data_IF_054341662195
#
_entry.id   IF_054341662195
#
_cell.length_a   1.000
_cell.length_b   1.000
_cell.length_c   1.000
_cell.angle_alpha   90.00
_cell.angle_beta   90.00
_cell.angle_gamma   90.00
#
_symmetry.space_group_name_H-M   'P 1'
#
loop_
_entity.id
_entity.type
_entity.pdbx_description
1 polymer ?
#
# COMPACT_ATOMS: atom_id res chain seq x y z
N UNK A 1 18.83 -9.06 -13.84
CA UNK A 1 17.47 -8.71 -14.22
C UNK A 1 17.48 -8.30 -12.91
N UNK A 2 16.35 -7.27 -12.81
CA UNK A 2 16.19 -6.54 -11.69
C UNK A 2 15.20 -7.20 -10.79
N UNK A 3 15.75 -7.36 -9.37
CA UNK A 3 14.99 -7.83 -8.65
C UNK A 3 13.67 -7.25 -7.74
N UNK A 4 12.42 -7.70 -8.13
CA UNK A 4 11.67 -6.31 -8.07
C UNK A 4 11.24 -6.66 -6.08
N UNK A 5 10.97 -5.26 -5.48
CA UNK A 5 10.71 -5.89 -4.09
C UNK A 5 9.34 -6.64 -3.76
N UNK A 6 9.68 -7.28 -2.48
CA UNK A 6 8.49 -8.00 -2.30
C UNK A 6 7.51 -7.10 -1.57
N UNK A 7 6.18 -6.53 -1.88
CA UNK A 7 5.54 -5.64 -1.56
C UNK A 7 4.47 -6.47 -0.97
N UNK A 8 4.11 -6.14 0.41
CA UNK A 8 3.51 -6.38 1.71
C UNK A 8 2.18 -5.37 1.96
N UNK A 9 1.02 -5.52 1.84
CA UNK A 9 0.17 -4.79 2.18
C UNK A 9 -0.74 -4.89 3.75
N UNK A 10 -0.86 -4.71 4.52
CA UNK A 10 -1.63 -4.62 5.92
C UNK A 10 -2.73 -4.38 5.68
N UNK A 11 -3.46 -4.75 5.46
CA UNK A 11 -5.21 -4.04 5.24
C UNK A 11 -6.28 -4.83 6.08
N UNK A 12 -7.22 -3.48 6.01
CA UNK A 12 -8.38 -3.54 6.41
C UNK A 12 -9.88 -3.77 5.07
N UNK A 13 -10.57 -5.16 5.18
CA UNK A 13 -11.65 -5.16 3.86
C UNK A 13 -12.41 -3.82 3.99
N UNK A 14 -13.05 -3.46 5.45
CA UNK A 14 -13.30 -2.24 5.42
C UNK A 14 -13.03 -0.68 5.61
N UNK A 15 -11.95 -0.96 5.40
CA UNK A 15 -11.01 0.38 5.79
C UNK A 15 -11.33 1.30 4.02
N UNK A 16 -11.64 2.31 4.52
CA UNK A 16 -11.69 3.43 2.94
C UNK A 16 -9.93 3.72 2.45
N UNK A 17 -8.97 4.07 3.90
CA UNK A 17 -7.86 4.38 3.64
C UNK A 17 -7.09 3.15 2.93
N UNK A 18 -7.41 1.83 3.56
CA UNK A 18 -6.68 0.40 2.58
C UNK A 18 -7.52 0.08 1.40
N UNK A 19 -8.73 1.13 1.25
CA UNK A 19 -8.95 0.39 -0.21
C UNK A 19 -8.63 1.32 -1.45
N UNK A 20 -8.32 2.72 -0.99
CA UNK A 20 -7.61 3.23 -2.07
C UNK A 20 -6.39 2.97 -2.42
N UNK A 21 -5.86 1.93 -1.48
CA UNK A 21 -4.52 1.75 -1.76
C UNK A 21 -4.42 -0.11 -2.44
N UNK A 22 -5.06 -0.86 -2.36
CA UNK A 22 -5.39 -1.98 -2.79
C UNK A 22 -5.77 -1.69 -4.02
N UNK A 23 -6.47 -0.12 -4.42
CA UNK A 23 -7.32 -0.13 -5.85
C UNK A 23 -5.88 0.80 -6.37
N UNK A 24 -4.70 1.32 -5.94
CA UNK A 24 -3.46 1.99 -6.22
C UNK A 24 -2.55 0.80 -6.78
N UNK A 25 -2.52 -0.44 -6.16
CA UNK A 25 -1.74 -1.26 -6.94
C UNK A 25 -2.31 -1.98 -7.75
N UNK A 26 -3.56 -2.57 -7.70
CA UNK A 26 -4.43 -3.17 -9.13
C UNK A 26 -4.30 -2.44 -10.00
N UNK A 27 -4.09 -1.14 -10.00
CA UNK A 27 -4.73 -0.23 -11.05
C UNK A 27 -2.78 -0.06 -11.52
N UNK A 28 -2.04 -0.58 -11.03
CA UNK A 28 -0.64 0.04 -11.50
C UNK A 28 -0.21 -1.87 -11.57
N UNK A 29 -1.20 -2.49 -11.58
CA UNK A 29 -0.48 -4.13 -12.05
C UNK A 29 0.28 -4.65 -10.88
N UNK A 30 0.67 -3.87 -9.90
CA UNK A 30 1.89 -4.35 -8.87
C UNK A 30 1.03 -5.47 -7.84
N UNK A 31 2.09 -6.78 -8.02
CA UNK A 31 1.95 -7.66 -7.65
C UNK A 31 2.33 -7.91 -5.71
N UNK A 32 1.62 -8.14 -5.02
CA UNK A 32 1.26 -8.00 -3.59
C UNK A 32 1.25 -9.14 -2.60
N UNK A 33 1.51 -8.69 -1.06
CA UNK A 33 0.98 -10.44 -0.59
C UNK A 33 -0.09 -9.58 0.70
N UNK A 34 -1.46 -9.42 0.84
CA UNK A 34 -2.06 -8.95 1.38
C UNK A 34 -2.22 -9.81 2.89
N UNK A 35 -2.07 -8.86 3.83
CA UNK A 35 -1.85 -9.37 5.29
C UNK A 35 -3.23 -8.58 5.81
N UNK A 36 -3.95 -9.31 6.24
CA UNK A 36 -5.19 -8.96 7.09
C UNK A 36 -5.43 -8.66 8.51
N UNK A 37 -5.81 -7.32 9.00
CA UNK A 37 -5.68 -7.05 10.38
C UNK A 37 -7.23 -6.95 10.92
N UNK A 38 -7.66 -7.84 11.49
CA UNK A 38 -8.57 -7.88 11.88
C UNK A 38 -9.34 -6.47 12.94
N UNK A 39 -9.33 -5.30 12.73
CA UNK A 39 -9.97 -4.15 13.36
C UNK A 39 -10.99 -4.33 14.57
N UNK A 40 -11.56 -5.33 14.35
CA UNK A 40 -12.79 -5.58 15.40
C UNK A 40 -12.35 -6.55 16.36
N UNK A 41 -11.61 -7.04 16.66
CA UNK A 41 -10.42 -7.98 17.25
C UNK A 41 -9.60 -7.55 17.70
N UNK A 42 -8.82 -6.14 17.63
CA UNK A 42 -8.30 -5.60 17.79
C UNK A 42 -6.61 -5.63 17.63
N UNK A 43 -6.74 -6.52 16.82
CA UNK A 43 -5.07 -6.80 16.25
C UNK A 43 -4.66 -5.90 15.85
N UNK A 44 -5.19 -4.84 15.18
CA UNK A 44 -3.78 -3.71 15.25
C UNK A 44 -3.21 -3.02 16.26
N UNK A 45 -3.38 -3.42 17.51
CA UNK A 45 -2.99 -3.23 18.99
C UNK A 45 -1.87 -4.29 19.71
N UNK A 46 -1.85 -5.06 18.59
CA UNK A 46 -1.11 -6.88 18.88
C UNK A 46 0.49 -5.91 18.84
N UNK A 47 1.97 -6.30 19.92
CA UNK A 47 2.97 -5.89 19.95
C UNK A 47 3.59 -6.04 18.66
N UNK A 48 3.63 -7.28 17.86
CA UNK A 48 3.78 -7.33 16.25
C UNK A 48 3.15 -6.39 15.52
N UNK A 49 2.06 -6.08 15.41
CA UNK A 49 1.82 -5.03 14.37
C UNK A 49 1.78 -3.51 14.38
N UNK A 50 2.46 -2.84 16.17
CA UNK A 50 2.25 -1.80 16.95
C UNK A 50 3.70 -1.47 16.64
N UNK A 51 4.62 -2.28 16.70
CA UNK A 51 6.04 -2.50 16.46
C UNK A 51 6.45 -2.01 15.18
N UNK A 52 5.18 -2.54 13.53
CA UNK A 52 5.66 -2.28 12.64
C UNK A 52 4.89 -0.85 12.56
N UNK A 53 3.23 -0.33 12.70
CA UNK A 53 2.79 0.90 12.71
C UNK A 53 2.58 1.47 13.79
N UNK A 54 3.44 2.13 14.43
CA UNK A 54 2.85 2.87 15.99
C UNK A 54 1.68 3.66 15.91
N UNK A 55 1.65 3.79 15.05
CA UNK A 55 -0.13 4.48 15.03
C UNK A 55 -1.31 3.85 15.10
N UNK A 56 -1.13 2.20 15.20
CA UNK A 56 -1.70 1.56 15.05
C UNK A 56 -3.19 1.45 14.31
N UNK A 57 -2.65 1.60 13.40
CA UNK A 57 -4.02 2.05 11.63
C UNK A 57 -3.69 1.06 10.79
N UNK A 58 -4.93 0.77 9.83
CA UNK A 58 -4.56 0.45 8.76
C UNK A 58 -4.72 1.90 7.37
N UNK A 59 -3.80 1.57 6.29
CA UNK A 59 -2.80 0.20 6.09
C UNK A 59 -1.81 0.42 6.57
N UNK A 60 -0.77 -0.61 6.50
CA UNK A 60 0.67 -0.48 6.31
C UNK A 60 1.44 -1.17 4.92
N UNK A 61 1.85 -0.29 3.99
CA UNK A 61 2.69 -1.21 2.86
C UNK A 61 4.07 -1.30 3.20
N UNK A 62 4.71 -2.41 2.89
CA UNK A 62 6.44 -2.78 3.37
C UNK A 62 7.15 -2.92 1.82
N UNK A 63 8.22 -2.93 1.34
CA UNK A 63 8.84 -2.92 0.60
C UNK A 63 10.13 -4.01 1.14
N UNK A 64 10.72 -5.11 0.73
CA UNK A 64 11.61 -5.82 0.99
C UNK A 64 12.28 -6.43 -0.18
N UNK A 65 13.77 -6.14 -0.12
CA UNK A 65 14.39 -7.18 -1.06
C UNK A 65 15.23 -8.31 -0.92
N UNK A 66 15.34 -8.88 -1.40
CA UNK A 66 15.85 -10.38 -1.32
C UNK A 66 17.11 -10.05 -1.10
N UNK A 67 17.48 -9.17 -1.53
CA UNK A 67 19.49 -8.67 -1.40
C UNK A 67 19.34 -7.91 0.14
N UNK A 68 18.77 -7.33 0.62
CA UNK A 68 18.98 -6.49 1.41
C UNK A 68 17.63 -6.99 3.04
N UNK A 69 18.47 -6.90 4.17
CA UNK A 69 17.79 -6.77 5.46
C UNK A 69 16.87 -5.69 6.01
N UNK A 70 16.94 -4.35 5.04
CA UNK A 70 16.29 -3.48 5.26
C UNK A 70 15.05 -3.44 4.19
N UNK A 71 13.71 -3.34 5.48
CA UNK A 71 12.33 -3.09 4.94
C UNK A 71 11.85 -1.77 5.09
N UNK A 72 11.76 -1.30 3.68
CA UNK A 72 10.66 0.24 3.84
C UNK A 72 9.67 -0.07 4.06
N UNK A 73 8.88 0.27 5.27
CA UNK A 73 7.84 0.79 5.43
C UNK A 73 6.96 2.17 5.23
N UNK A 74 5.80 2.48 5.07
CA UNK A 74 5.30 3.47 4.63
C UNK A 74 3.27 3.19 5.60
N UNK A 75 3.29 4.12 6.16
CA UNK A 75 2.14 4.08 7.17
C UNK A 75 0.50 4.94 6.70
N UNK A 76 0.88 5.63 6.14
CA UNK A 76 -0.08 6.96 5.76
C UNK A 76 -0.66 6.72 4.28
N UNK A 77 -2.10 6.49 4.11
CA UNK A 77 -2.38 6.31 3.00
C UNK A 77 -2.19 6.93 2.14
N UNK A 78 -2.13 8.35 2.38
CA UNK A 78 -1.94 9.43 0.94
C UNK A 78 -0.20 9.22 0.61
N UNK A 79 0.61 8.87 1.62
CA UNK A 79 2.25 8.88 1.35
C UNK A 79 1.96 7.81 0.54
N UNK A 80 1.70 6.80 0.94
CA UNK A 80 1.91 5.42 0.37
C UNK A 80 1.27 5.68 -1.38
N UNK A 81 0.29 6.10 -1.65
CA UNK A 81 0.02 6.72 -3.09
C UNK A 81 0.75 7.58 -4.00
N UNK A 82 1.34 8.19 -3.13
CA UNK A 82 2.67 9.53 -3.59
C UNK A 82 3.65 8.41 -3.50
N UNK A 83 4.23 7.75 -3.13
CA UNK A 83 5.26 7.15 -3.36
C UNK A 83 4.99 6.04 -4.41
N UNK A 84 3.97 5.38 -4.54
CA UNK A 84 3.57 4.54 -5.62
C UNK A 84 3.61 4.98 -6.81
N UNK A 85 3.23 6.38 -6.97
CA UNK A 85 2.90 7.01 -8.58
C UNK A 85 4.21 7.10 -8.53
N UNK A 86 5.48 8.20 -7.83
CA UNK A 86 6.45 7.98 -8.16
C UNK A 86 7.59 7.27 -8.23
N UNK A 87 7.66 5.55 -7.70
CA UNK A 87 7.99 4.87 -7.54
C UNK A 87 7.67 4.13 -9.27
N UNK A 88 6.19 4.18 -9.62
CA UNK A 88 5.59 3.11 -10.67
C UNK A 88 4.64 4.18 -11.17
N UNK A 89 6.00 5.03 -12.13
CA UNK A 89 4.71 6.37 -13.02
C UNK A 89 3.93 5.93 -14.02
N UNK A 90 3.75 4.62 -14.15
CA UNK A 90 2.86 3.87 -15.65
C UNK A 90 2.57 2.47 -15.05
N UNK A 91 1.15 2.50 -14.81
CA UNK A 91 -0.40 3.87 -15.38
C UNK A 91 -0.10 4.73 -14.33
N UNK A 92 -0.74 6.25 -14.58
CA UNK A 92 -0.57 7.14 -13.77
C UNK A 92 -1.87 6.52 -12.83
N UNK A 93 -1.53 7.44 -11.65
CA UNK A 93 -2.47 7.04 -10.23
C UNK A 93 -2.51 8.42 -9.61
N UNK A 94 -4.10 9.34 -9.17
CA UNK A 94 -4.62 8.93 -10.22
C UNK A 94 -5.20 8.72 -11.35
N UNK A 95 -5.75 8.12 -12.16
CA UNK A 95 -5.73 8.32 -13.54
C UNK A 95 -5.89 9.58 -14.24
N UNK A 96 -5.47 10.31 -15.48
CA UNK A 96 -5.91 11.01 -16.05
C UNK A 96 -7.19 11.08 -15.97
N UNK A 97 -8.07 12.52 -15.91
CA UNK A 97 -9.33 13.17 -16.16
C UNK A 97 -9.45 12.51 -17.50
N UNK A 98 -10.85 11.95 -17.68
CA UNK A 98 -11.32 11.38 -19.23
C UNK A 98 -11.11 12.90 -19.76
N UNK A 99 -10.90 12.61 -21.57
CA UNK A 99 -10.85 13.94 -22.29
C UNK A 99 -12.41 14.80 -22.48
N UNK A 100 -11.92 16.13 -22.30
CA UNK A 100 -13.27 16.90 -22.41
C UNK A 100 -13.94 16.25 -23.96
N UNK A 101 -15.60 16.52 -23.80
CA UNK A 101 -16.31 16.01 -24.79
C UNK A 101 -16.30 17.09 -25.77
N UNK A 102 -16.10 16.45 -27.24
CA UNK A 102 -16.58 16.88 -28.41
C UNK A 102 -17.62 17.93 -27.98
N UNK A 103 -17.57 19.03 -28.47
CA UNK A 103 -18.87 20.09 -28.44
C UNK A 103 -19.78 20.33 -29.74
#
# INVERSE_FOLDING_TARGET
>A
MSSQPKITLHTYFRSSCSARVRMALHHKGLEFDPIYIHLLKDDQFSPSYTALNPSKAVPTITFSSPSSEETFVLTQSMAILEYLDEKFPSPAYPPPPPPKPAG
#
